data_IF_932206445053
#
_entry.id   IF_932206445053
#
_cell.length_a   1.000
_cell.length_b   1.000
_cell.length_c   1.000
_cell.angle_alpha   90.00
_cell.angle_beta   90.00
_cell.angle_gamma   90.00
#
_symmetry.space_group_name_H-M   'P 1'
#
loop_
_entity.id
_entity.type
_entity.pdbx_description
1 polymer ?
#
# COMPACT_ATOMS: atom_id res chain seq x y z
N UNK A 1 27.27 -20.86 2.53
CA UNK A 1 27.68 -20.78 1.00
C UNK A 1 26.90 -21.39 0.17
N UNK A 2 26.10 -22.48 0.29
CA UNK A 2 24.94 -22.58 -0.32
C UNK A 2 24.05 -21.94 -0.77
N UNK A 3 23.46 -20.79 0.11
CA UNK A 3 22.56 -20.18 -0.67
C UNK A 3 23.40 -18.85 -1.64
N UNK A 4 24.39 -18.47 -1.99
CA UNK A 4 24.83 -17.82 -2.99
C UNK A 4 25.15 -18.77 -3.99
N UNK A 5 25.05 -19.89 -3.96
CA UNK A 5 24.88 -21.24 -5.53
C UNK A 5 24.01 -21.58 -6.14
N UNK A 6 22.97 -21.16 -4.93
CA UNK A 6 21.80 -21.42 -5.62
C UNK A 6 20.40 -20.64 -6.10
N UNK A 7 21.32 -19.06 -5.94
CA UNK A 7 20.75 -17.90 -6.17
C UNK A 7 21.08 -17.45 -7.50
N UNK A 8 22.20 -18.30 -8.67
CA UNK A 8 22.53 -18.27 -9.53
C UNK A 8 22.29 -19.00 -10.77
N UNK A 9 21.50 -19.86 -10.11
CA UNK A 9 20.84 -21.46 -10.39
C UNK A 9 19.56 -21.12 -11.02
N UNK A 10 18.73 -19.93 -10.72
CA UNK A 10 17.04 -20.08 -11.42
C UNK A 10 17.38 -18.95 -12.25
N UNK A 11 16.60 -19.14 -13.54
CA UNK A 11 16.11 -18.97 -14.43
C UNK A 11 17.02 -18.57 -15.75
N UNK A 12 16.75 -18.84 -16.55
CA UNK A 12 17.98 -17.76 -18.25
C UNK A 12 17.08 -16.77 -18.72
N UNK A 13 15.65 -16.56 -18.69
CA UNK A 13 15.22 -15.35 -19.46
C UNK A 13 14.84 -14.04 -19.32
N UNK A 14 15.97 -13.48 -17.95
CA UNK A 14 16.51 -12.61 -17.60
C UNK A 14 18.05 -11.75 -17.35
N UNK A 15 18.42 -12.04 -18.89
CA UNK A 15 20.09 -11.71 -19.11
C UNK A 15 20.48 -10.22 -18.24
N UNK A 16 20.02 -9.83 -17.60
CA UNK A 16 20.19 -8.86 -16.79
C UNK A 16 20.43 -8.95 -15.31
N UNK A 17 20.56 -10.05 -14.90
CA UNK A 17 21.47 -10.34 -13.88
C UNK A 17 22.50 -10.82 -13.99
N UNK A 18 23.20 -10.99 -14.81
CA UNK A 18 25.06 -11.54 -15.25
C UNK A 18 25.08 -10.02 -15.07
N UNK A 19 25.82 -9.56 -13.91
CA UNK A 19 27.30 -8.62 -13.41
C UNK A 19 26.98 -7.88 -13.05
N UNK A 20 27.24 -8.29 -11.32
CA UNK A 20 26.57 -7.28 -10.58
C UNK A 20 25.52 -7.69 -9.09
N UNK A 21 25.58 -8.63 -8.83
CA UNK A 21 24.17 -8.96 -7.91
C UNK A 21 24.20 -8.15 -6.55
N UNK A 22 22.83 -7.60 -6.98
CA UNK A 22 22.30 -6.52 -5.61
C UNK A 22 22.30 -7.36 -4.65
N UNK A 23 23.46 -8.40 -4.08
CA UNK A 23 22.65 -8.38 -2.44
C UNK A 23 22.91 -7.06 -1.69
N UNK A 24 21.89 -7.58 -1.21
CA UNK A 24 21.70 -6.38 -0.54
C UNK A 24 22.18 -6.64 1.14
N UNK A 25 23.10 -7.48 1.23
CA UNK A 25 23.48 -8.31 2.39
C UNK A 25 25.19 -8.36 1.83
N UNK A 26 26.25 -8.04 3.09
CA UNK A 26 27.12 -8.67 3.36
C UNK A 26 26.95 -10.14 4.21
N UNK A 27 27.85 -11.24 4.02
CA UNK A 27 27.52 -12.41 4.57
C UNK A 27 26.88 -12.29 6.21
N UNK A 28 27.96 -11.33 6.43
CA UNK A 28 27.78 -11.15 8.24
C UNK A 28 26.52 -10.23 8.66
N UNK A 29 26.25 -9.14 7.34
CA UNK A 29 24.76 -8.75 7.83
C UNK A 29 24.20 -9.46 7.65
N UNK A 30 24.21 -10.53 6.71
CA UNK A 30 22.94 -11.29 6.53
C UNK A 30 22.60 -12.01 8.11
N UNK A 31 23.58 -12.34 8.68
CA UNK A 31 23.32 -13.42 10.03
C UNK A 31 22.98 -13.03 11.24
N UNK A 32 23.41 -11.15 11.31
CA UNK A 32 23.21 -10.67 12.35
C UNK A 32 21.71 -10.25 11.96
N UNK A 33 21.37 -9.67 10.79
CA UNK A 33 20.21 -9.42 10.57
C UNK A 33 18.86 -10.64 11.10
N UNK A 34 19.50 -12.15 10.93
CA UNK A 34 18.44 -12.82 10.78
C UNK A 34 18.49 -13.39 12.29
N UNK A 35 19.44 -12.93 13.48
CA UNK A 35 19.24 -13.32 14.67
C UNK A 35 18.77 -12.15 15.48
N UNK A 36 18.65 -11.15 15.19
CA UNK A 36 17.99 -10.40 15.46
C UNK A 36 16.83 -10.26 15.22
N UNK A 37 16.23 -10.81 13.70
CA UNK A 37 14.77 -10.52 13.67
C UNK A 37 14.17 -11.71 14.71
N UNK A 38 14.91 -13.28 14.70
CA UNK A 38 14.56 -13.84 15.06
C UNK A 38 14.35 -13.69 16.84
N UNK A 39 15.38 -13.39 17.53
CA UNK A 39 15.26 -12.59 18.71
C UNK A 39 13.92 -11.83 19.17
N UNK A 40 13.89 -11.14 18.02
CA UNK A 40 12.89 -9.66 18.57
C UNK A 40 11.45 -10.50 18.19
N UNK A 41 10.86 -11.62 16.92
CA UNK A 41 10.20 -11.99 17.00
C UNK A 41 9.49 -13.10 18.48
N UNK A 42 10.68 -13.89 19.27
CA UNK A 42 10.37 -14.28 20.05
C UNK A 42 9.78 -13.26 21.21
N UNK A 43 10.61 -12.35 21.29
CA UNK A 43 10.32 -11.18 22.33
C UNK A 43 8.95 -10.70 22.02
N UNK A 44 8.46 -10.61 20.62
CA UNK A 44 7.37 -10.21 20.65
C UNK A 44 5.90 -11.56 20.75
N UNK A 45 6.85 -12.53 20.28
CA UNK A 45 5.36 -13.70 20.04
C UNK A 45 5.26 -14.05 21.73
N UNK A 46 5.91 -14.22 22.57
CA UNK A 46 6.22 -14.94 23.98
C UNK A 46 5.32 -14.01 24.58
N UNK A 47 4.88 -12.55 25.25
CA UNK A 47 3.76 -11.85 25.50
C UNK A 47 2.72 -11.97 24.79
N UNK A 48 2.55 -12.26 23.68
CA UNK A 48 1.39 -12.10 22.43
C UNK A 48 0.63 -13.68 22.49
N UNK A 49 1.43 -14.72 23.18
CA UNK A 49 0.89 -16.04 22.70
C UNK A 49 -0.24 -16.08 23.56
N UNK A 50 -0.73 -15.53 25.05
CA UNK A 50 -1.94 -15.55 25.38
C UNK A 50 -2.95 -14.80 24.82
N UNK A 51 -2.87 -13.82 24.14
CA UNK A 51 -3.52 -13.04 23.20
C UNK A 51 -4.05 -13.80 22.07
N UNK A 52 -3.10 -14.11 21.23
CA UNK A 52 -3.38 -15.06 20.35
C UNK A 52 -4.00 -16.59 20.72
N UNK A 53 -3.88 -16.93 21.99
CA UNK A 53 -4.77 -18.46 21.87
C UNK A 53 -6.23 -17.78 22.04
N UNK A 54 -6.27 -16.45 22.82
CA UNK A 54 -7.95 -16.14 23.04
C UNK A 54 -8.60 -15.87 21.61
N UNK A 55 -7.69 -14.96 20.63
CA UNK A 55 -8.14 -15.07 19.54
C UNK A 55 -8.47 -16.20 18.52
N UNK A 56 -7.69 -17.33 18.69
CA UNK A 56 -8.00 -18.66 18.38
C UNK A 56 -9.24 -19.24 18.84
N UNK A 57 -9.29 -19.15 20.28
CA UNK A 57 -10.37 -19.70 20.76
C UNK A 57 -11.63 -19.34 19.88
N UNK A 58 -11.68 -17.65 19.93
CA UNK A 58 -12.43 -17.43 19.65
C UNK A 58 -13.18 -17.22 18.19
N UNK A 59 -12.22 -17.81 17.42
CA UNK A 59 -12.37 -18.01 15.92
C UNK A 59 -12.53 -19.70 15.58
N UNK A 60 -12.46 -20.33 16.44
CA UNK A 60 -12.77 -21.89 16.56
C UNK A 60 -14.24 -21.86 17.08
N UNK A 61 -14.25 -21.13 17.80
CA UNK A 61 -16.06 -21.26 18.67
C UNK A 61 -17.17 -20.52 17.67
N UNK A 62 -16.79 -19.40 17.45
CA UNK A 62 -17.77 -18.85 16.33
C UNK A 62 -17.50 -19.36 14.97
N UNK A 63 -16.71 -20.06 14.11
CA UNK A 63 -16.83 -20.51 12.45
C UNK A 63 -16.15 -21.91 12.47
N UNK A 64 -16.27 -22.74 13.70
CA UNK A 64 -15.91 -24.14 14.00
C UNK A 64 -14.88 -24.50 12.59
N UNK A 65 -14.01 -23.67 11.70
CA UNK A 65 -12.64 -23.93 11.19
C UNK A 65 -11.45 -24.04 12.18
N UNK A 66 -10.72 -23.52 10.62
CA UNK A 66 -9.27 -23.72 11.24
C UNK A 66 -9.32 -22.23 11.76
N UNK A 67 -8.13 -22.02 12.82
CA UNK A 67 -7.85 -21.06 12.89
C UNK A 67 -6.85 -20.15 12.32
N UNK A 68 -5.98 -20.80 11.83
CA UNK A 68 -4.97 -20.01 10.65
C UNK A 68 -5.43 -20.09 9.35
N UNK A 69 -5.20 -19.37 8.59
CA UNK A 69 -5.19 -18.94 7.38
C UNK A 69 -3.65 -18.94 6.78
N UNK A 70 -3.77 -20.01 5.38
CA UNK A 70 -2.42 -20.13 4.72
C UNK A 70 -2.21 -19.56 3.25
N UNK A 71 -1.72 -18.48 3.36
CA UNK A 71 -1.66 -17.93 2.00
C UNK A 71 -0.23 -17.86 1.14
N UNK A 72 -0.70 -18.90 0.12
CA UNK A 72 1.16 -18.49 -0.56
C UNK A 72 1.45 -17.05 -0.93
N UNK A 73 2.33 -17.30 -0.73
CA UNK A 73 3.86 -16.07 -1.59
C UNK A 73 4.26 -15.87 -1.63
N UNK A 74 5.16 -15.30 -2.61
CA UNK A 74 6.56 -15.42 -3.28
C UNK A 74 7.36 -14.54 -2.04
N UNK A 75 8.84 -15.59 -1.86
CA UNK A 75 9.81 -14.95 -0.82
C UNK A 75 10.70 -14.42 -1.37
N UNK A 76 11.79 -14.89 -1.13
CA UNK A 76 13.62 -14.33 -1.46
C UNK A 76 13.60 -15.70 -2.46
N UNK A 77 14.54 -15.20 -3.74
CA UNK A 77 14.13 -16.19 -5.13
C UNK A 77 13.20 -16.43 -5.40
N UNK A 78 12.01 -15.85 -5.27
CA UNK A 78 10.90 -15.94 -5.86
C UNK A 78 10.25 -17.71 -5.24
N UNK A 79 10.69 -17.51 -4.34
CA UNK A 79 10.42 -18.93 -3.34
C UNK A 79 9.25 -19.03 -3.01
N UNK A 80 8.07 -19.64 -3.02
CA UNK A 80 6.71 -19.63 -2.86
C UNK A 80 6.61 -20.31 -0.85
N UNK A 81 6.33 -19.79 0.05
CA UNK A 81 5.94 -19.67 0.94
C UNK A 81 4.53 -19.37 1.80
N UNK A 82 4.33 -20.10 2.91
CA UNK A 82 2.70 -20.46 3.28
C UNK A 82 2.87 -19.19 4.26
N UNK A 83 2.31 -17.36 4.15
CA UNK A 83 2.54 -16.75 5.18
C UNK A 83 1.13 -16.88 6.00
N UNK A 84 1.33 -16.82 7.45
CA UNK A 84 0.18 -17.48 8.29
C UNK A 84 -0.43 -16.12 9.11
N UNK A 85 -1.80 -16.09 8.93
CA UNK A 85 -2.53 -15.03 9.44
C UNK A 85 -4.03 -15.91 10.36
N UNK A 86 -4.34 -14.93 11.46
CA UNK A 86 -5.87 -15.40 11.73
C UNK A 86 -7.07 -14.96 10.77
N UNK A 87 -7.57 -16.58 10.44
CA UNK A 87 -8.66 -16.42 9.28
C UNK A 87 -9.51 -15.22 10.10
N UNK A 88 -9.74 -14.41 9.33
CA UNK A 88 -10.85 -13.40 9.49
C UNK A 88 -12.36 -13.56 8.15
N UNK A 89 -11.58 -14.60 7.51
CA UNK A 89 -12.77 -14.66 6.27
C UNK A 89 -13.66 -16.24 6.46
N UNK A 90 -15.09 -16.46 6.16
CA UNK A 90 -15.32 -17.39 5.98
C UNK A 90 -14.68 -18.83 5.27
N UNK A 91 -15.24 -20.35 5.76
CA UNK A 91 -14.62 -21.18 5.12
C UNK A 91 -15.02 -21.16 3.72
N UNK A 92 -13.91 -21.63 2.59
CA UNK A 92 -14.04 -21.26 1.11
C UNK A 92 -14.20 -19.91 0.28
N UNK A 93 -14.30 -18.38 1.21
CA UNK A 93 -14.33 -17.41 0.53
C UNK A 93 -13.20 -17.26 -0.87
N UNK A 94 -12.10 -18.18 -0.20
CA UNK A 94 -10.65 -17.87 -1.47
C UNK A 94 -11.33 -18.33 -2.86
N UNK A 95 -12.58 -19.53 -3.11
CA UNK A 95 -12.40 -20.03 -3.98
C UNK A 95 -13.68 -18.43 -4.89
N UNK A 96 -14.17 -17.84 -4.37
CA UNK A 96 -15.18 -16.45 -4.89
C UNK A 96 -14.03 -15.43 -4.74
N UNK A 97 -12.62 -15.29 -4.38
CA UNK A 97 -11.63 -14.26 -3.79
C UNK A 97 -11.42 -14.05 -5.15
N UNK A 98 -11.11 -15.27 -6.16
CA UNK A 98 -10.58 -15.47 -7.62
C UNK A 98 -11.16 -14.62 -8.39
N UNK A 99 -12.53 -14.97 -8.27
CA UNK A 99 -13.27 -14.02 -9.72
C UNK A 99 -14.39 -12.57 -9.29
N UNK A 100 -14.13 -12.40 -7.76
CA UNK A 100 -15.30 -11.47 -7.69
C UNK A 100 -14.70 -10.61 -6.61
N UNK A 101 -13.33 -10.24 -7.00
CA UNK A 101 -12.44 -9.53 -6.22
C UNK A 101 -12.83 -8.22 -5.57
N UNK A 102 -14.38 -7.55 -6.72
CA UNK A 102 -14.88 -5.84 -6.90
C UNK A 102 -16.00 -5.93 -6.74
N UNK A 103 -16.74 -6.33 -6.48
CA UNK A 103 -18.23 -6.28 -5.80
C UNK A 103 -18.10 -5.59 -4.42
N UNK A 104 -18.68 -4.51 -4.14
CA UNK A 104 -18.84 -4.07 -3.01
C UNK A 104 -20.04 -4.97 -2.28
N UNK A 105 -19.74 -5.64 -1.11
CA UNK A 105 -20.43 -5.89 -0.32
C UNK A 105 -20.77 -8.01 -0.63
N UNK A 106 -19.95 -8.45 -1.33
CA UNK A 106 -19.89 -10.13 -1.06
C UNK A 106 -19.49 -10.72 -0.10
N UNK A 107 -18.74 -10.03 0.75
CA UNK A 107 -18.20 -10.44 2.12
C UNK A 107 -18.90 -9.83 3.66
N UNK A 108 -19.81 -9.37 4.32
CA UNK A 108 -19.69 -9.21 5.46
C UNK A 108 -19.08 -9.67 6.55
N UNK A 109 -17.70 -9.01 6.84
CA UNK A 109 -16.82 -9.37 7.78
C UNK A 109 -17.82 -9.85 9.04
N UNK A 110 -17.12 -9.86 9.62
CA UNK A 110 -17.75 -10.36 11.72
C UNK A 110 -17.36 -8.80 12.32
N UNK A 111 -17.67 -8.20 13.13
CA UNK A 111 -17.65 -7.23 13.65
C UNK A 111 -15.83 -7.62 14.67
N UNK A 112 -15.53 -8.84 15.09
CA UNK A 112 -14.42 -9.34 15.28
C UNK A 112 -13.27 -9.33 14.24
N UNK A 113 -13.76 -9.98 13.09
CA UNK A 113 -12.94 -10.52 11.63
C UNK A 113 -12.53 -8.74 11.80
N UNK A 114 -13.76 -7.79 11.55
CA UNK A 114 -13.35 -6.37 10.97
C UNK A 114 -12.16 -5.95 12.44
N UNK A 115 -12.18 -6.07 13.72
CA UNK A 115 -11.43 -5.46 14.58
C UNK A 115 -10.18 -6.28 14.05
N UNK A 116 -10.35 -7.23 13.99
CA UNK A 116 -8.06 -8.32 14.21
C UNK A 116 -7.96 -7.40 12.66
N UNK A 117 -8.81 -6.90 11.46
CA UNK A 117 -8.14 -6.30 10.62
C UNK A 117 -7.21 -5.12 10.83
N UNK A 118 -8.68 -4.12 11.36
CA UNK A 118 -8.50 -2.90 11.82
C UNK A 118 -7.06 -2.65 12.56
N UNK A 119 -6.96 -3.50 13.39
CA UNK A 119 -5.93 -3.84 14.75
C UNK A 119 -4.85 -4.15 14.00
N UNK A 120 -4.57 -5.07 12.79
CA UNK A 120 -3.45 -6.16 12.16
C UNK A 120 -3.20 -7.37 13.26
N UNK A 121 -4.23 -7.30 14.57
CA UNK A 121 -3.88 -8.91 14.87
C UNK A 121 -4.16 -9.51 14.42
N UNK A 122 -4.97 -9.94 13.43
CA UNK A 122 -4.84 -11.16 12.48
C UNK A 122 -3.39 -11.06 11.89
N UNK A 123 -2.22 -10.24 11.79
CA UNK A 123 -0.85 -10.58 11.34
C UNK A 123 -0.36 -11.60 12.35
N UNK A 124 0.09 -11.04 13.46
CA UNK A 124 0.67 -12.00 14.31
C UNK A 124 1.12 -13.23 14.37
N UNK A 125 0.56 -13.93 13.98
CA UNK A 125 1.01 -15.63 13.22
C UNK A 125 2.25 -15.46 11.91
N UNK A 126 2.00 -14.44 11.86
CA UNK A 126 3.45 -14.18 10.65
C UNK A 126 4.77 -13.99 11.25
N UNK A 127 4.84 -13.64 12.56
CA UNK A 127 5.98 -13.45 13.60
C UNK A 127 6.58 -15.33 13.47
N UNK A 128 6.03 -16.46 13.43
CA UNK A 128 5.85 -18.00 13.11
C UNK A 128 6.98 -17.63 11.89
N UNK A 129 6.55 -16.82 10.89
CA UNK A 129 6.95 -16.56 9.43
C UNK A 129 8.47 -16.54 9.49
N UNK A 130 8.90 -15.61 10.23
CA UNK A 130 9.92 -14.69 11.10
C UNK A 130 11.22 -15.86 11.77
N UNK A 131 10.72 -16.32 12.49
CA UNK A 131 11.28 -17.59 13.32
C UNK A 131 11.45 -19.01 12.50
N UNK A 132 10.80 -18.96 11.16
CA UNK A 132 11.27 -20.12 9.90
C UNK A 132 11.92 -19.31 9.04
N UNK A 133 12.55 -18.10 9.21
CA UNK A 133 13.23 -17.73 8.05
C UNK A 133 12.92 -16.99 6.96
N UNK A 134 11.50 -17.27 6.57
CA UNK A 134 10.48 -17.00 5.55
C UNK A 134 10.55 -14.75 4.97
N UNK A 135 10.59 -14.94 6.27
CA UNK A 135 10.54 -13.24 6.19
C UNK A 135 11.44 -12.63 7.59
N UNK A 136 11.32 -11.45 7.29
CA UNK A 136 11.82 -10.30 8.51
C UNK A 136 10.80 -9.60 8.62
N UNK A 137 11.27 -8.91 10.01
CA UNK A 137 10.49 -7.33 10.13
C UNK A 137 10.19 -6.70 9.04
N UNK A 138 11.68 -6.19 8.83
CA UNK A 138 11.79 -5.17 7.76
C UNK A 138 11.69 -5.63 6.49
N UNK A 139 11.08 -5.29 5.32
CA UNK A 139 11.53 -5.68 3.72
C UNK A 139 10.37 -5.37 2.99
N UNK A 140 10.04 -5.64 1.67
CA UNK A 140 9.01 -5.39 0.71
C UNK A 140 8.18 -6.27 1.55
N UNK A 141 6.97 -5.46 1.12
CA UNK A 141 5.91 -6.54 1.46
C UNK A 141 5.84 -7.54 0.15
N UNK A 142 5.06 -9.45 0.97
CA UNK A 142 5.23 -10.20 0.39
C UNK A 142 3.85 -10.40 -0.54
N UNK A 143 4.30 -10.44 -2.21
CA UNK A 143 3.00 -10.96 -2.95
C UNK A 143 2.40 -12.12 -3.25
N UNK A 144 1.32 -11.96 -3.88
CA UNK A 144 0.91 -13.52 -4.17
C UNK A 144 1.52 -13.36 -5.75
N UNK A 145 1.54 -15.16 -5.90
CA UNK A 145 1.90 -15.53 -7.38
C UNK A 145 0.73 -14.73 -8.71
N UNK A 146 -0.12 -14.79 -8.18
CA UNK A 146 -1.33 -14.55 -9.13
C UNK A 146 -1.23 -13.05 -9.47
N UNK A 147 -1.10 -12.07 -8.22
CA UNK A 147 -0.59 -10.53 -8.77
C UNK A 147 0.59 -10.71 -9.10
N UNK A 148 2.22 -11.18 -9.06
CA UNK A 148 2.72 -10.80 -9.65
C UNK A 148 3.20 -11.02 -11.18
N UNK A 149 1.90 -12.35 -11.27
CA UNK A 149 2.02 -12.66 -13.15
C UNK A 149 1.87 -11.06 -13.73
N UNK A 150 0.39 -10.98 -13.19
CA UNK A 150 -0.39 -9.73 -13.57
C UNK A 150 0.45 -8.16 -13.43
N UNK A 151 1.49 -8.35 -12.93
CA UNK A 151 2.42 -6.99 -12.70
C UNK A 151 3.55 -6.80 -13.03
N UNK A 152 4.09 -7.65 -13.37
CA UNK A 152 6.05 -7.83 -13.54
C UNK A 152 6.22 -7.52 -14.70
N UNK A 153 5.40 -7.95 -15.55
CA UNK A 153 5.86 -7.27 -16.98
C UNK A 153 5.64 -5.63 -17.10
N UNK A 154 4.94 -4.89 -16.58
CA UNK A 154 4.36 -3.82 -16.62
C UNK A 154 5.05 -2.55 -15.72
N UNK A 155 5.86 -3.32 -14.80
CA UNK A 155 6.58 -2.26 -13.30
C UNK A 155 8.35 -2.93 -14.08
N UNK A 156 8.58 -2.23 -14.51
CA UNK A 156 10.36 -2.16 -14.50
C UNK A 156 10.69 -2.57 -13.17
N UNK A 157 12.31 -3.35 -13.50
CA UNK A 157 12.53 -3.73 -11.71
C UNK A 157 12.01 -4.64 -11.03
N UNK A 158 10.48 -4.74 -11.15
CA UNK A 158 9.62 -5.64 -10.19
C UNK A 158 10.29 -6.56 -9.53
N UNK A 159 11.42 -7.73 -9.45
CA UNK A 159 11.83 -8.55 -9.62
C UNK A 159 13.07 -8.31 -8.47
N UNK A 160 13.40 -7.13 -8.30
CA UNK A 160 14.45 -6.48 -7.17
C UNK A 160 13.74 -7.08 -5.97
N UNK A 161 12.42 -6.79 -6.04
CA UNK A 161 11.71 -7.29 -4.36
C UNK A 161 11.82 -8.64 -3.90
N UNK A 162 12.59 -9.17 -4.66
CA UNK A 162 12.95 -11.02 -3.99
C UNK A 162 14.38 -11.30 -4.10
N UNK A 163 14.91 -10.27 -4.14
CA UNK A 163 16.70 -10.44 -3.81
C UNK A 163 16.93 -10.27 -2.48
N UNK A 164 15.73 -9.68 -1.36
CA UNK A 164 15.36 -9.84 0.34
C UNK A 164 14.56 -10.52 -0.21
N UNK A 165 14.62 -10.82 2.32
CA UNK A 165 13.50 -11.21 2.39
C UNK A 165 12.48 -10.29 2.41
N UNK A 166 11.19 -11.26 2.05
CA UNK A 166 9.69 -9.91 2.49
C UNK A 166 9.37 -9.57 3.93
N UNK A 167 9.04 -8.27 4.12
CA UNK A 167 9.36 -7.61 5.40
C UNK A 167 7.50 -8.06 5.92
N UNK A 168 7.42 -8.13 7.17
CA UNK A 168 6.16 -7.82 7.87
C UNK A 168 5.50 -6.16 7.77
N UNK A 169 6.69 -5.39 8.13
CA UNK A 169 6.25 -3.91 7.74
C UNK A 169 7.07 -3.54 6.19
N UNK A 170 6.23 -3.58 5.79
CA UNK A 170 6.87 -2.90 4.10
C UNK A 170 7.54 -1.55 3.81
N UNK A 171 8.61 -1.86 3.39
CA UNK A 171 9.42 -0.09 3.15
C UNK A 171 8.20 0.83 2.32
N UNK A 172 7.31 0.46 1.27
CA UNK A 172 6.71 1.21 0.79
C UNK A 172 5.49 1.71 1.28
N UNK A 173 5.06 0.20 2.27
CA UNK A 173 3.78 0.80 3.10
C UNK A 173 4.08 1.77 3.94
N UNK A 174 5.36 2.68 4.87
CA UNK A 174 5.98 3.27 5.89
C UNK A 174 5.45 4.40 5.07
N UNK A 175 6.17 4.46 3.90
CA UNK A 175 6.10 6.11 2.91
C UNK A 175 5.10 5.87 1.83
N UNK A 176 3.79 5.32 1.83
CA UNK A 176 3.09 5.55 1.14
C UNK A 176 2.01 4.80 1.57
N UNK A 177 0.59 5.72 1.15
CA UNK A 177 -0.78 5.45 2.08
C UNK A 177 -1.81 3.73 1.35
N UNK A 178 -2.33 3.46 1.50
CA UNK A 178 -2.90 1.95 1.05
C UNK A 178 -2.91 2.43 -0.47
N UNK A 179 -3.80 3.21 -0.73
CA UNK A 179 -4.13 4.04 -2.20
C UNK A 179 -2.97 4.40 -3.41
N UNK A 180 -1.90 4.51 -2.80
CA UNK A 180 -0.58 4.55 -4.13
C UNK A 180 -0.24 3.66 -4.86
N UNK A 181 -0.41 3.86 -6.17
CA UNK A 181 0.10 3.31 -7.26
C UNK A 181 1.30 2.17 -7.36
N UNK A 182 1.06 0.79 -7.42
CA UNK A 182 1.48 -0.43 -7.54
C UNK A 182 3.20 -0.21 -7.75
N UNK A 183 3.38 0.56 -8.81
CA UNK A 183 4.33 1.17 -9.41
C UNK A 183 5.30 1.69 -8.52
N UNK A 184 4.72 2.90 -8.38
CA UNK A 184 5.19 4.35 -6.85
C UNK A 184 6.00 3.13 -6.26
N UNK A 185 4.81 2.18 -5.10
CA UNK A 185 5.31 1.37 -4.30
C UNK A 185 6.98 0.41 -4.38
N UNK A 186 6.52 -0.36 -5.76
CA UNK A 186 7.96 -0.95 -6.26
C UNK A 186 9.19 0.17 -6.56
N UNK A 187 9.30 1.19 -6.72
CA UNK A 187 9.98 1.84 -6.99
C UNK A 187 10.59 2.17 -5.40
N UNK A 188 9.88 2.84 -4.54
CA UNK A 188 10.67 2.93 -3.28
C UNK A 188 10.84 1.57 -2.57
N UNK A 189 10.68 0.58 -2.67
CA UNK A 189 10.64 -0.85 -2.10
C UNK A 189 12.25 -0.88 -3.02
N UNK A 190 12.18 -1.22 -4.60
CA UNK A 190 13.70 -1.14 -4.65
C UNK A 190 14.75 -0.06 -4.23
N UNK A 191 14.29 1.03 -4.06
CA UNK A 191 15.42 2.17 -4.24
C UNK A 191 15.79 1.40 -2.26
N UNK A 192 14.67 1.27 -1.11
CA UNK A 192 15.70 0.80 -0.12
C UNK A 192 16.11 -0.62 -0.49
N UNK A 193 16.22 -1.60 -1.36
CA UNK A 193 16.58 -3.02 -1.44
C UNK A 193 17.85 -2.72 -2.15
N UNK A 194 18.45 -2.02 -2.98
CA UNK A 194 19.65 -1.04 -3.48
C UNK A 194 20.35 -0.63 -2.95
N UNK A 195 20.26 0.23 -1.45
CA UNK A 195 21.31 0.49 -0.19
C UNK A 195 21.55 -1.02 0.39
N UNK A 196 22.80 -0.66 0.55
CA UNK A 196 23.36 -2.09 2.01
C UNK A 196 22.68 -1.61 3.07
N UNK A 197 22.03 -3.24 3.53
CA UNK A 197 20.82 -2.87 4.60
C UNK A 197 21.65 -3.06 6.05
N UNK A 198 21.34 -1.85 6.89
CA UNK A 198 22.28 -1.63 8.02
C UNK A 198 21.00 -2.30 9.49
N UNK A 199 21.28 -2.71 10.16
CA UNK A 199 21.20 -3.05 11.70
C UNK A 199 20.04 -1.98 12.20
N UNK A 200 21.18 -0.86 12.41
CA UNK A 200 20.57 0.27 13.19
C UNK A 200 19.46 0.81 12.37
N UNK A 201 19.36 0.53 11.31
CA UNK A 201 18.09 1.52 10.15
C UNK A 201 16.80 0.31 10.32
N UNK A 202 17.02 -0.76 10.49
CA UNK A 202 16.09 -1.44 10.77
C UNK A 202 15.65 -1.53 12.31
N UNK A 203 16.30 -1.56 12.93
CA UNK A 203 15.56 -0.82 14.47
C UNK A 203 15.10 0.36 14.47
N UNK A 204 15.62 1.29 13.92
CA UNK A 204 15.01 2.91 13.41
C UNK A 204 13.67 2.62 13.47
N UNK A 205 13.29 2.17 12.07
CA UNK A 205 12.29 1.88 11.69
C UNK A 205 11.03 0.96 12.51
N UNK A 206 11.47 0.15 13.11
CA UNK A 206 10.84 -0.97 13.77
C UNK A 206 10.82 0.00 14.97
N UNK A 207 11.41 0.51 15.75
CA UNK A 207 11.03 1.43 17.11
C UNK A 207 9.99 2.93 16.43
N UNK A 208 10.54 3.38 15.89
CA UNK A 208 9.33 4.41 15.16
C UNK A 208 7.89 3.71 14.79
N UNK A 209 8.17 2.67 13.82
CA UNK A 209 6.49 2.34 13.82
C UNK A 209 5.98 1.85 15.14
N UNK A 210 6.54 1.37 15.79
CA UNK A 210 6.47 0.77 17.29
C UNK A 210 5.54 2.00 18.10
N UNK A 211 6.34 2.71 18.25
CA UNK A 211 5.79 4.19 18.33
C UNK A 211 4.87 4.82 18.04
N UNK A 212 4.64 5.08 17.05
CA UNK A 212 3.57 5.74 16.18
C UNK A 212 1.92 4.64 16.74
N UNK A 213 2.37 3.42 16.27
CA UNK A 213 1.43 2.35 16.83
C UNK A 213 0.99 2.53 17.57
N UNK A 214 1.54 2.79 18.95
CA UNK A 214 1.91 2.95 20.65
C UNK A 214 1.11 4.40 20.89
N UNK A 215 1.29 5.49 20.28
CA UNK A 215 1.06 6.58 20.41
C UNK A 215 -0.79 6.23 20.04
N UNK A 216 -0.71 5.93 18.77
CA UNK A 216 -2.22 5.86 18.26
C UNK A 216 -2.78 5.28 18.83
N UNK A 217 -2.46 4.06 19.18
CA UNK A 217 -3.84 2.92 19.97
C UNK A 217 -3.81 3.89 21.47
N UNK A 218 -3.25 4.76 22.08
CA UNK A 218 -2.96 5.59 23.27
C UNK A 218 -4.27 6.74 22.89
N UNK A 219 -4.29 7.41 22.14
CA UNK A 219 -5.27 8.37 22.03
C UNK A 219 -5.91 7.66 21.02
N UNK A 220 -6.54 6.58 20.52
CA UNK A 220 -7.80 5.84 20.91
C UNK A 220 -7.88 5.32 21.79
N UNK A 221 -7.90 4.58 22.46
CA UNK A 221 -7.56 4.24 24.17
C UNK A 221 -8.33 5.50 24.84
N UNK A 222 -8.09 6.64 24.82
CA UNK A 222 -8.65 8.04 25.48
C UNK A 222 -10.03 8.17 24.43
N UNK A 223 -10.40 8.01 23.13
CA UNK A 223 -11.10 8.00 22.78
C UNK A 223 -12.60 7.13 22.39
N UNK A 224 -12.25 5.90 23.17
CA UNK A 224 -12.80 4.59 22.50
C UNK A 224 -14.43 4.69 23.03
N UNK A 225 -14.27 5.15 24.67
CA UNK A 225 -15.25 5.08 25.18
C UNK A 225 -16.16 6.28 24.89
N UNK A 226 -16.11 6.84 24.19
CA UNK A 226 -17.05 8.08 23.00
C UNK A 226 -17.26 7.47 21.96
N UNK A 227 -16.36 6.86 21.48
CA UNK A 227 -16.80 6.58 19.61
C UNK A 227 -17.41 5.34 19.45
N UNK A 228 -18.24 4.09 21.13
CA UNK A 228 -18.90 3.43 20.70
C UNK A 228 -20.16 3.03 20.76
N UNK A 229 -20.78 4.28 20.92
CA UNK A 229 -21.83 5.52 21.03
C UNK A 229 -22.22 5.90 19.40
N UNK A 230 -20.79 6.21 18.54
CA UNK A 230 -21.00 7.12 17.24
C UNK A 230 -20.58 5.82 16.15
N UNK A 231 -20.59 4.30 16.58
CA UNK A 231 -20.11 3.35 15.44
C UNK A 231 -21.78 2.85 15.24
N UNK A 232 -22.94 3.10 16.25
CA UNK A 232 -24.18 2.35 15.80
C UNK A 232 -24.98 3.28 15.14
N UNK A 233 -24.47 4.79 14.49
CA UNK A 233 -24.80 5.94 13.89
C UNK A 233 -24.56 5.59 12.05
N UNK A 234 -23.36 5.34 12.01
CA UNK A 234 -22.67 5.13 10.61
C UNK A 234 -23.05 3.66 10.03
N UNK A 235 -23.68 3.15 10.05
CA UNK A 235 -23.92 1.48 9.66
C UNK A 235 -24.48 1.15 8.17
N UNK A 236 -24.27 2.51 7.55
CA UNK A 236 -24.23 1.99 6.29
C UNK A 236 -23.14 2.75 5.14
N UNK A 237 -22.12 2.76 5.39
CA UNK A 237 -21.21 3.61 4.38
C UNK A 237 -20.57 2.21 3.80
N UNK A 238 -21.14 1.98 2.69
CA UNK A 238 -21.00 1.07 2.00
C UNK A 238 -19.69 1.68 0.81
N UNK A 239 -18.40 1.50 1.20
CA UNK A 239 -17.39 1.18 0.50
C UNK A 239 -18.01 0.61 -1.03
N UNK A 240 -18.25 1.82 -2.06
CA UNK A 240 -18.43 1.27 -3.49
C UNK A 240 -17.29 1.50 -4.18
N UNK A 241 -16.07 1.87 -3.83
CA UNK A 241 -14.87 2.25 -4.24
C UNK A 241 -14.02 1.29 -4.22
N UNK A 242 -13.47 1.15 -6.03
CA UNK A 242 -12.18 0.57 -6.01
C UNK A 242 -11.02 0.87 -5.51
N UNK A 243 -10.47 1.85 -5.10
CA UNK A 243 -9.58 3.24 -4.76
C UNK A 243 -9.64 3.81 -3.74
N UNK A 244 -8.86 3.98 -2.88
CA UNK A 244 -8.90 5.57 -1.76
C UNK A 244 -8.67 6.26 -2.64
N UNK A 245 -8.64 7.53 -2.11
CA UNK A 245 -8.56 9.09 -2.38
C UNK A 245 -7.46 9.98 -1.69
N UNK A 246 -6.61 10.44 -2.19
CA UNK A 246 -5.66 11.36 -1.51
C UNK A 246 -6.63 12.65 -1.76
N UNK A 247 -6.90 13.45 -0.60
CA UNK A 247 -7.24 15.19 -0.83
C UNK A 247 -5.83 15.75 -1.08
N UNK A 248 -6.20 16.64 -2.29
CA UNK A 248 -5.26 17.43 -2.52
C UNK A 248 -5.43 18.92 -1.88
N UNK A 249 -4.12 19.03 -1.25
CA UNK A 249 -4.39 20.57 -0.78
C UNK A 249 -4.17 21.75 -1.33
N UNK A 250 -4.80 22.60 -1.90
CA UNK A 250 -4.53 23.97 -2.40
C UNK A 250 -4.16 24.02 -3.94
N UNK A 251 -4.26 22.71 -4.55
CA UNK A 251 -4.18 22.58 -6.09
C UNK A 251 -5.12 23.48 -6.69
N UNK A 252 -4.68 23.92 -7.88
CA UNK A 252 -5.50 24.07 -9.07
C UNK A 252 -5.22 23.55 -10.06
N UNK A 253 -5.91 23.72 -11.15
CA UNK A 253 -6.38 22.65 -11.95
C UNK A 253 -6.50 24.28 -13.53
N UNK A 254 -5.76 23.75 -14.35
CA UNK A 254 -6.25 24.50 -15.70
C UNK A 254 -6.66 23.42 -16.58
N UNK A 255 -7.93 23.11 -17.26
CA UNK A 255 -8.55 22.95 -18.24
C UNK A 255 -8.66 23.58 -19.50
N UNK A 256 -7.91 22.60 -20.45
CA UNK A 256 -7.77 23.70 -21.57
C UNK A 256 -8.53 22.34 -22.79
N UNK A 257 -8.87 22.65 -23.96
CA UNK A 257 -9.19 21.55 -25.31
C UNK A 257 -7.52 21.01 -25.31
N UNK A 258 -7.54 20.07 -26.24
CA UNK A 258 -6.54 19.50 -27.32
C UNK A 258 -5.66 20.56 -27.46
N UNK A 259 -6.42 21.39 -28.28
CA UNK A 259 -5.88 22.44 -28.75
C UNK A 259 -4.96 23.25 -28.44
N UNK A 260 -5.43 23.36 -27.29
CA UNK A 260 -4.68 24.46 -26.09
C UNK A 260 -5.33 25.61 -25.93
N UNK A 261 -6.45 25.78 -25.81
CA UNK A 261 -7.78 26.39 -25.49
C UNK A 261 -8.02 26.49 -24.20
N UNK A 262 -7.63 27.30 -23.32
CA UNK A 262 -8.21 27.80 -21.96
C UNK A 262 -9.47 27.84 -21.96
N UNK A 263 -10.29 26.92 -21.20
CA UNK A 263 -11.58 26.96 -20.97
C UNK A 263 -11.84 27.09 -19.86
N UNK A 264 -10.89 26.77 -18.96
CA UNK A 264 -11.04 27.34 -17.25
C UNK A 264 -9.47 27.76 -16.64
N UNK A 265 -9.13 28.51 -16.20
CA UNK A 265 -7.97 28.60 -15.43
C UNK A 265 -7.97 28.35 -13.87
N UNK A 266 -9.25 28.52 -13.14
CA UNK A 266 -9.48 28.35 -12.25
C UNK A 266 -10.10 27.29 -11.14
N UNK A 267 -10.43 25.96 -11.58
CA UNK A 267 -10.76 25.14 -11.02
C UNK A 267 -10.24 24.11 -10.05
N UNK A 268 -10.24 23.55 -8.90
CA UNK A 268 -10.21 23.51 -7.41
C UNK A 268 -10.10 22.01 -7.76
N UNK A 269 -8.72 21.17 -7.33
CA UNK A 269 -8.72 19.74 -7.52
C UNK A 269 -9.10 19.33 -5.87
N UNK A 270 -9.71 18.23 -5.88
CA UNK A 270 -10.30 18.20 -4.51
C UNK A 270 -9.61 16.92 -4.15
N UNK A 271 -9.76 15.69 -4.91
CA UNK A 271 -9.11 14.87 -4.57
C UNK A 271 -8.77 13.83 -5.70
N UNK A 272 -7.46 13.13 -5.81
CA UNK A 272 -7.59 11.86 -6.88
C UNK A 272 -6.84 10.71 -5.75
N UNK A 273 -6.96 9.68 -7.31
CA UNK A 273 -6.41 7.92 -7.09
C UNK A 273 -5.41 8.07 -8.65
N UNK A 274 -5.39 6.61 -8.67
CA UNK A 274 -4.48 6.40 -9.25
C UNK A 274 -5.16 6.77 -10.93
N UNK A 275 -6.17 6.52 -11.12
CA UNK A 275 -7.13 6.39 -12.76
C UNK A 275 -7.80 7.88 -12.45
N UNK A 276 -7.98 8.06 -11.50
CA UNK A 276 -9.16 9.39 -11.48
C UNK A 276 -8.83 10.71 -10.60
N UNK A 277 -9.20 11.81 -10.93
CA UNK A 277 -9.11 12.70 -10.36
C UNK A 277 -10.44 13.70 -9.96
N UNK A 278 -10.77 14.49 -9.12
CA UNK A 278 -12.14 15.19 -8.98
C UNK A 278 -11.30 16.56 -9.00
N UNK A 279 -12.47 17.58 -9.86
CA UNK A 279 -12.46 18.82 -9.53
C UNK A 279 -13.82 19.48 -9.15
N UNK A 280 -13.31 20.71 -8.64
CA UNK A 280 -14.65 21.46 -8.81
C UNK A 280 -14.31 22.64 -10.07
N UNK A 281 -15.34 23.32 -10.65
CA UNK A 281 -15.46 23.77 -11.71
C UNK A 281 -16.76 24.66 -11.65
N UNK A 282 -16.14 25.96 -12.33
CA UNK A 282 -17.32 26.47 -12.71
C UNK A 282 -18.31 26.63 -14.31
N UNK A 283 -17.44 25.61 -15.09
CA UNK A 283 -17.73 25.55 -15.83
C UNK A 283 -18.43 24.23 -15.95
N UNK A 284 -19.58 23.70 -17.08
CA UNK A 284 -19.81 22.31 -17.65
C UNK A 284 -19.03 21.25 -18.64
N UNK A 285 -18.08 20.68 -17.82
CA UNK A 285 -17.32 19.79 -18.69
C UNK A 285 -17.78 18.93 -19.78
N UNK A 286 -18.59 18.49 -20.61
CA UNK A 286 -19.37 17.38 -20.89
C UNK A 286 -18.62 16.73 -22.46
N UNK A 287 -17.26 17.10 -22.32
CA UNK A 287 -16.23 16.30 -23.53
C UNK A 287 -15.11 15.23 -23.37
N UNK A 288 -15.12 14.32 -24.38
CA UNK A 288 -14.14 13.27 -24.36
C UNK A 288 -12.73 13.56 -24.09
N UNK A 289 -12.17 14.66 -24.73
CA UNK A 289 -10.49 14.52 -24.89
C UNK A 289 -10.24 15.98 -24.57
N UNK A 290 -10.09 16.38 -23.05
CA UNK A 290 -9.21 17.80 -22.43
C UNK A 290 -7.68 17.44 -21.76
N UNK A 291 -7.02 18.79 -21.92
CA UNK A 291 -6.12 18.78 -21.44
C UNK A 291 -5.97 19.37 -19.92
N UNK A 292 -5.49 18.44 -18.96
CA UNK A 292 -5.53 19.07 -17.67
C UNK A 292 -4.04 19.69 -17.12
N UNK A 293 -4.01 20.56 -16.71
CA UNK A 293 -2.14 21.77 -15.89
C UNK A 293 -2.87 21.31 -14.48
N UNK A 294 -2.28 20.41 -13.74
CA UNK A 294 -2.55 20.56 -11.88
C UNK A 294 -1.48 21.29 -11.52
N UNK A 295 -1.66 22.67 -11.12
CA UNK A 295 -0.78 23.29 -10.21
C UNK A 295 -0.89 22.90 -9.57
N UNK A 296 0.70 23.11 -8.14
CA UNK A 296 0.45 23.20 -7.06
C UNK A 296 2.27 23.99 -6.75
N UNK A 297 2.31 24.71 -5.47
CA UNK A 297 2.93 25.16 -4.79
C UNK A 297 3.51 24.39 -3.92
N UNK A 298 5.34 24.15 -4.10
CA UNK A 298 5.82 23.19 -2.99
C UNK A 298 6.79 23.83 -2.27
N UNK A 299 6.43 24.37 -1.34
CA UNK A 299 7.73 25.25 -0.45
C UNK A 299 8.77 23.97 0.18
N UNK A 300 10.44 24.19 -0.41
CA UNK A 300 11.22 23.75 0.13
C UNK A 300 12.17 24.73 0.43
N UNK A 301 12.26 24.49 1.79
CA UNK A 301 13.19 25.19 2.28
C UNK A 301 12.69 26.72 2.73
N UNK A 302 13.31 28.00 1.98
CA UNK A 302 12.29 29.38 2.11
C UNK A 302 11.73 30.04 0.60
N UNK A 303 11.72 29.27 0.11
CA UNK A 303 11.65 29.39 -1.64
C UNK A 303 10.32 28.29 -1.61
N UNK A 304 9.17 29.39 -2.73
CA UNK A 304 7.98 28.46 -2.80
C UNK A 304 8.73 28.33 -4.68
N UNK A 305 7.93 26.79 -4.92
CA UNK A 305 8.46 26.82 -6.42
C UNK A 305 7.15 26.17 -6.99
N UNK A 306 6.69 26.78 -8.04
CA UNK A 306 5.30 25.95 -8.52
C UNK A 306 5.80 24.93 -9.48
N UNK A 307 5.05 24.02 -9.40
CA UNK A 307 4.97 22.51 -9.79
C UNK A 307 3.72 22.31 -10.60
N UNK A 308 4.09 21.87 -11.81
CA UNK A 308 2.48 21.77 -13.09
C UNK A 308 2.77 20.42 -13.44
N UNK A 309 2.04 19.75 -13.49
CA UNK A 309 1.47 18.32 -13.92
C UNK A 309 0.85 18.56 -15.08
N UNK A 310 1.20 18.03 -16.34
CA UNK A 310 0.12 18.05 -17.35
C UNK A 310 -0.52 16.64 -17.53
N UNK A 311 -1.82 16.29 -17.62
CA UNK A 311 -2.59 15.10 -17.99
C UNK A 311 -3.64 15.16 -18.89
N UNK A 312 -3.60 14.40 -20.07
CA UNK A 312 -4.38 14.11 -20.79
C UNK A 312 -5.96 13.41 -19.53
N UNK A 313 -7.13 13.69 -20.34
CA UNK A 313 -8.07 13.12 -19.18
C UNK A 313 -10.27 13.35 -20.07
N UNK A 314 -10.75 12.25 -19.66
CA UNK A 314 -11.83 12.12 -20.06
C UNK A 314 -13.13 12.54 -18.98
N UNK A 315 -14.47 13.23 -18.75
CA UNK A 315 -15.20 13.40 -17.70
C UNK A 315 -16.08 12.03 -18.23
N UNK A 316 -15.45 11.58 -16.86
CA UNK A 316 -16.01 10.13 -16.79
C UNK A 316 -17.75 10.58 -16.39
N UNK A 317 -17.67 11.45 -15.18
CA UNK A 317 -19.16 12.13 -14.54
C UNK A 317 -19.19 13.39 -13.83
N UNK A 318 -20.74 13.97 -14.26
CA UNK A 318 -20.80 15.56 -14.08
C UNK A 318 -21.32 15.01 -12.52
N UNK A 319 -21.51 16.10 -11.56
CA UNK A 319 -22.42 16.39 -10.27
C UNK A 319 -22.37 17.62 -10.59
N UNK A 320 -23.85 17.98 -10.13
CA UNK A 320 -23.75 19.68 -10.10
C UNK A 320 -23.55 19.77 -8.56
N UNK A 321 -23.01 20.90 -8.25
CA UNK A 321 -22.57 21.47 -6.40
C UNK A 321 -23.09 22.99 -5.93
N UNK A 322 -23.31 22.92 -4.75
CA UNK A 322 -23.62 24.72 -4.36
C UNK A 322 -22.85 25.37 -3.84
N UNK A 323 -21.77 25.92 -4.38
CA UNK A 323 -21.69 26.98 -4.06
C UNK A 323 -21.27 27.97 -5.21
N UNK A 324 -19.92 28.64 -5.04
CA UNK A 324 -18.71 29.56 -6.22
C UNK A 324 -18.14 28.27 -7.12
N UNK A 325 -18.61 26.92 -7.10
CA UNK A 325 -18.22 26.24 -8.61
C UNK A 325 -19.51 25.61 -8.50
N UNK A 326 -20.09 25.84 -9.65
CA UNK A 326 -21.25 25.34 -10.22
C UNK A 326 -21.44 23.45 -10.46
N UNK A 327 -20.32 23.26 -10.59
CA UNK A 327 -19.79 21.50 -11.13
C UNK A 327 -18.88 21.25 -10.51
N UNK A 328 -19.28 19.33 -10.29
CA UNK A 328 -18.03 18.72 -9.72
C UNK A 328 -17.61 17.27 -10.97
N UNK A 329 -16.42 17.42 -11.62
CA UNK A 329 -16.25 16.75 -12.49
C UNK A 329 -15.23 15.67 -11.88
N UNK A 330 -15.56 13.78 -12.13
CA UNK A 330 -14.61 13.09 -12.25
C UNK A 330 -13.61 13.07 -13.40
N UNK A 331 -12.64 13.34 -13.04
CA UNK A 331 -12.15 12.80 -14.76
C UNK A 331 -11.14 12.04 -14.56
N UNK A 332 -11.71 10.91 -15.58
CA UNK A 332 -10.38 10.10 -15.89
C UNK A 332 -9.13 10.35 -16.61
N UNK A 333 -7.65 10.29 -15.71
CA UNK A 333 -6.94 10.76 -16.76
C UNK A 333 -5.26 9.86 -16.66
N UNK A 334 -4.91 10.71 -17.56
CA UNK A 334 -3.34 9.81 -17.73
C UNK A 334 -2.67 11.57 -17.97
N UNK A 335 -1.11 11.18 -17.21
CA UNK A 335 -0.09 12.39 -17.51
C UNK A 335 0.74 11.56 -18.98
N UNK A 336 0.71 13.23 -19.46
CA UNK A 336 1.18 12.45 -20.95
C UNK A 336 2.77 12.09 -21.14
N UNK A 337 3.49 12.84 -19.80
CA UNK A 337 4.90 12.51 -19.44
C UNK A 337 5.02 11.54 -18.19
N UNK A 338 6.70 10.98 -18.30
CA UNK A 338 7.29 9.97 -17.34
C UNK A 338 7.42 11.21 -15.95
N UNK A 339 7.96 12.75 -16.31
CA UNK A 339 8.01 13.54 -15.78
C UNK A 339 6.55 14.10 -15.19
N UNK A 340 5.53 14.06 -15.92
CA UNK A 340 3.95 14.44 -14.98
C UNK A 340 3.19 13.04 -14.25
N UNK A 341 4.11 11.81 -14.62
CA UNK A 341 3.64 10.64 -13.70
C UNK A 341 3.94 10.86 -12.41
N UNK A 342 5.48 11.03 -12.42
CA UNK A 342 6.28 11.64 -11.53
C UNK A 342 5.69 12.52 -10.35
N UNK A 343 5.32 13.81 -10.98
CA UNK A 343 4.63 14.64 -10.15
C UNK A 343 3.08 14.70 -9.66
N UNK A 344 2.35 13.77 -10.39
CA UNK A 344 1.43 13.35 -10.23
C UNK A 344 1.57 12.64 -8.54
N UNK A 345 2.33 11.30 -8.72
CA UNK A 345 2.85 10.99 -7.75
C UNK A 345 2.92 11.50 -6.20
N UNK A 346 3.88 12.16 -6.05
CA UNK A 346 4.06 13.46 -5.39
C UNK A 346 2.88 13.44 -4.85
N UNK A 347 1.58 13.68 -5.04
CA UNK A 347 0.36 14.08 -4.33
C UNK A 347 0.03 13.17 -3.39
N UNK A 348 0.41 11.56 -3.48
CA UNK A 348 0.36 10.72 -2.62
C UNK A 348 1.20 10.34 -1.39
N UNK A 349 2.35 11.34 -1.77
CA UNK A 349 4.02 11.17 -1.42
C UNK A 349 3.90 12.19 0.09
N UNK A 350 2.94 13.14 -0.44
CA UNK A 350 2.59 14.06 0.83
C UNK A 350 1.40 13.98 1.53
N UNK A 351 0.34 13.07 1.47
CA UNK A 351 -0.39 12.04 2.80
C UNK A 351 0.57 10.78 3.27
N UNK A 352 1.70 10.38 3.00
CA UNK A 352 2.39 9.58 3.20
C UNK A 352 3.06 9.55 4.35
N UNK A 353 2.16 8.96 5.70
CA UNK A 353 3.04 8.70 6.74
C UNK A 353 1.71 7.45 7.08
N UNK A 354 2.34 6.71 7.43
CA UNK A 354 1.62 5.89 8.76
C UNK A 354 1.20 6.66 9.58
#
# INVERSE_FOLDING_TARGET
MAFVEDATKLHPQHSRFRKGGYFAYTPWSFVTITIFNAVLAILVMIPALPLMFLIGLTIKLKDRGPVFYKGTRLGISKRPFAMYKFRTLPVGAQKTIGTDLFKPGTFCLSRFSKFLRDSRLDELPQLINILRGDMDFIGPRPVRPEVYDEVADTIRNYDLRFSVRPGLIGYAQLFTPHSAPKRLRALIDNKFITRKRKLSWDMLIISYTAWIIGLTALRKGTGHLTDLTRSQVFRFYSQTRAFDRVRAKGASVIVSTKDGTVLEDNAFLVDLNESHFKILSTIDLNGEDYRFVLRRTIRRGRRDRPKRSICHGKVYKTLPWKGNFKHVHIIAYEPVTPLNHYMVDQYFLKKSIV
#
